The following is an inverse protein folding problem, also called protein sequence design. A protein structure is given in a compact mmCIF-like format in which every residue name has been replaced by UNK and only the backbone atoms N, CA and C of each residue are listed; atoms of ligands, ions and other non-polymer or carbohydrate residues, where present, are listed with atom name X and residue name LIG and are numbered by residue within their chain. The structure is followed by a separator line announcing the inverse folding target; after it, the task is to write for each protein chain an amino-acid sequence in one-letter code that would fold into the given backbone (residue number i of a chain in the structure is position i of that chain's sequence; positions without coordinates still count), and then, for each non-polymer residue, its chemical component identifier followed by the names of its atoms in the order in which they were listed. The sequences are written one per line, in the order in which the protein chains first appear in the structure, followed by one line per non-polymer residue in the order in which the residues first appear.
data_IF_315210168083
#
_entry.id   IF_315210168083
#
_cell.length_a   1.000
_cell.length_b   1.000
_cell.length_c   1.000
_cell.angle_alpha   90.00
_cell.angle_beta   90.00
_cell.angle_gamma   90.00
#
_symmetry.space_group_name_H-M   'P 1'
#
loop_
_entity.id
_entity.type
_entity.pdbx_description
1 polymer ?
#
# COMPACT_ATOMS: atom_id res chain seq x y z
N UNK A 1 42.13 -21.99 -1.43
CA UNK A 1 41.39 -20.81 -1.39
C UNK A 1 39.99 -21.04 -1.19
N UNK A 2 39.60 -21.38 0.13
CA UNK A 2 38.26 -21.49 1.15
C UNK A 2 37.55 -21.31 0.66
N UNK A 3 36.37 -22.48 0.04
CA UNK A 3 35.28 -21.76 -0.77
C UNK A 3 34.22 -21.31 0.72
N UNK A 4 34.59 -21.64 1.65
CA UNK A 4 33.61 -21.63 3.05
C UNK A 4 33.57 -19.72 3.27
N UNK A 5 34.66 -19.46 3.24
CA UNK A 5 34.85 -17.66 3.52
C UNK A 5 34.29 -16.75 2.49
N UNK A 6 33.81 -17.45 1.31
CA UNK A 6 33.03 -16.63 -0.01
C UNK A 6 31.79 -16.37 0.88
N UNK A 7 30.74 -17.59 1.12
CA UNK A 7 29.38 -17.65 1.63
C UNK A 7 29.10 -16.76 3.10
N UNK A 8 30.30 -16.82 4.10
CA UNK A 8 30.42 -15.98 5.10
C UNK A 8 30.09 -14.10 5.01
N UNK A 9 30.92 -13.96 3.90
CA UNK A 9 30.84 -12.43 3.76
C UNK A 9 29.65 -11.82 3.08
N UNK A 10 28.83 -12.94 2.30
CA UNK A 10 27.52 -12.41 1.26
C UNK A 10 25.99 -11.82 1.97
N UNK A 11 26.25 -12.97 3.75
CA UNK A 11 25.09 -12.90 4.40
C UNK A 11 25.26 -12.06 5.59
N UNK A 12 26.18 -11.04 5.74
CA UNK A 12 26.33 -10.26 7.08
C UNK A 12 25.66 -8.55 6.67
N UNK A 13 25.33 -7.99 5.90
CA UNK A 13 24.97 -7.18 5.43
C UNK A 13 23.58 -6.70 5.14
N UNK A 14 23.07 -5.88 6.06
CA UNK A 14 21.56 -5.61 6.44
C UNK A 14 20.55 -6.38 6.95
N UNK A 15 21.22 -7.03 7.98
CA UNK A 15 19.69 -6.92 9.05
C UNK A 15 18.84 -5.42 9.02
N UNK A 16 17.65 -5.89 8.83
CA UNK A 16 16.75 -4.82 8.81
C UNK A 16 16.81 -3.93 10.06
N UNK A 17 17.28 -3.13 10.92
CA UNK A 17 17.88 -2.63 12.04
C UNK A 17 16.54 -1.46 12.42
N UNK A 18 15.76 -2.00 13.71
CA UNK A 18 14.81 -1.17 13.96
C UNK A 18 15.32 0.56 14.44
N UNK A 19 14.48 1.48 14.43
CA UNK A 19 14.93 2.63 14.66
C UNK A 19 15.31 2.59 16.32
N UNK A 20 16.78 2.91 17.02
CA UNK A 20 16.25 3.24 18.42
C UNK A 20 16.20 4.33 18.33
N UNK A 21 15.67 4.81 19.61
CA UNK A 21 15.18 6.26 20.25
C UNK A 21 15.58 5.95 21.94
N UNK A 22 15.76 6.56 22.92
CA UNK A 22 15.14 6.78 24.32
C UNK A 22 13.68 6.34 24.65
N UNK A 23 13.97 5.98 26.25
CA UNK A 23 12.34 5.24 26.31
C UNK A 23 11.29 6.29 26.08
N UNK A 24 11.87 7.65 26.70
CA UNK A 24 10.73 8.54 27.06
C UNK A 24 10.28 8.98 25.76
N UNK A 25 11.03 9.29 24.57
CA UNK A 25 10.28 9.35 23.35
C UNK A 25 9.54 8.38 22.26
N UNK A 26 10.26 6.86 22.86
CA UNK A 26 9.48 5.76 22.09
C UNK A 26 7.85 5.94 23.22
N UNK A 27 8.22 6.13 24.58
CA UNK A 27 7.45 6.04 25.05
C UNK A 27 5.42 6.92 25.10
N UNK A 28 6.50 8.19 24.05
CA UNK A 28 5.48 9.38 24.10
C UNK A 28 4.94 9.23 22.77
N UNK A 29 5.99 8.53 21.68
CA UNK A 29 5.71 8.05 20.15
C UNK A 29 4.61 7.05 20.41
N UNK A 30 4.48 6.33 21.09
CA UNK A 30 3.70 5.32 21.31
C UNK A 30 2.06 5.72 21.68
N UNK A 31 2.19 6.65 22.70
CA UNK A 31 0.64 7.42 23.15
C UNK A 31 -0.01 7.89 22.01
N UNK A 32 0.73 8.81 21.59
CA UNK A 32 0.61 9.42 19.87
C UNK A 32 0.04 9.05 19.48
N UNK A 33 0.88 7.63 18.74
CA UNK A 33 0.69 6.59 17.85
C UNK A 33 -0.99 5.79 17.62
N UNK A 34 -1.07 5.16 19.47
CA UNK A 34 -2.12 4.76 19.78
C UNK A 34 -3.77 5.75 20.06
N UNK A 35 -3.29 6.77 20.47
CA UNK A 35 -4.30 7.74 20.10
C UNK A 35 -4.99 7.82 18.94
N UNK A 36 -4.03 7.98 17.94
CA UNK A 36 -4.36 8.56 16.35
C UNK A 36 -5.01 7.52 16.25
N UNK A 37 -4.57 6.15 16.50
CA UNK A 37 -5.23 4.59 15.67
C UNK A 37 -6.60 4.69 16.58
N UNK A 38 -7.01 4.84 17.76
CA UNK A 38 -7.89 4.46 18.21
C UNK A 38 -9.02 5.85 17.65
N UNK A 39 -8.40 6.76 17.39
CA UNK A 39 -9.79 8.52 16.72
C UNK A 39 -9.63 7.55 15.97
N UNK A 40 -8.81 7.39 14.89
CA UNK A 40 -9.05 6.93 13.41
C UNK A 40 -9.94 5.76 13.23
N UNK A 41 -9.48 4.47 13.93
CA UNK A 41 -10.32 3.43 13.89
C UNK A 41 -11.93 3.88 13.97
N UNK A 42 -12.23 4.45 14.82
CA UNK A 42 -13.80 4.85 15.11
C UNK A 42 -14.21 5.58 14.58
N UNK A 43 -13.54 7.07 13.82
CA UNK A 43 -13.65 7.64 13.02
C UNK A 43 -14.15 7.34 11.14
N UNK A 44 -13.11 6.05 10.87
CA UNK A 44 -14.01 4.85 9.72
C UNK A 44 -15.22 4.51 9.68
N UNK A 45 -15.01 3.94 11.20
CA UNK A 45 -16.30 3.04 11.25
C UNK A 45 -17.80 3.50 11.80
N UNK A 46 -17.46 4.95 12.00
CA UNK A 46 -18.84 5.81 12.60
C UNK A 46 -19.00 6.56 11.13
N UNK A 47 -18.41 6.79 10.27
CA UNK A 47 -18.42 7.65 9.05
C UNK A 47 -18.37 9.07 9.38
N UNK A 48 -17.51 9.59 9.97
CA UNK A 48 -17.08 10.95 10.86
C UNK A 48 -16.53 12.05 9.37
N UNK A 49 -16.48 11.28 7.75
CA UNK A 49 -16.05 12.26 6.90
C UNK A 49 -17.15 11.98 6.01
N UNK A 50 -18.51 11.81 6.37
CA UNK A 50 -19.51 11.36 5.17
C UNK A 50 -19.33 9.72 4.96
N UNK A 51 -20.38 9.77 3.82
CA UNK A 51 -20.64 8.21 3.44
C UNK A 51 -19.72 7.61 2.22
N UNK A 52 -18.85 6.27 2.90
CA UNK A 52 -17.69 6.03 1.76
C UNK A 52 -18.79 5.69 0.66
N UNK A 53 -18.06 5.42 -0.40
CA UNK A 53 -18.67 4.81 -1.86
C UNK A 53 -18.98 3.51 -2.32
N UNK A 54 -18.04 3.26 -1.02
CA UNK A 54 -18.21 1.22 -1.36
C UNK A 54 -18.73 0.85 -0.23
N UNK A 55 -19.29 1.66 0.93
CA UNK A 55 -20.38 1.42 2.38
C UNK A 55 -21.86 0.51 1.72
N UNK A 56 -22.42 1.13 0.86
CA UNK A 56 -23.97 0.66 0.51
C UNK A 56 -24.02 -0.87 0.57
N UNK A 57 -22.63 -1.20 -0.49
CA UNK A 57 -22.23 -2.32 -1.38
C UNK A 57 -21.47 -3.66 0.11
N UNK A 58 -21.08 -3.13 1.37
CA UNK A 58 -20.37 -4.05 2.12
C UNK A 58 -21.70 -4.15 3.21
N UNK A 59 -22.29 -3.19 3.43
CA UNK A 59 -23.56 -3.36 4.48
C UNK A 59 -24.39 -4.30 4.20
N UNK A 60 -24.99 -3.96 2.74
CA UNK A 60 -25.49 -4.75 1.81
C UNK A 60 -25.74 -6.41 1.94
N UNK A 61 -24.10 -6.70 1.71
CA UNK A 61 -23.35 -8.23 2.16
C UNK A 61 -23.42 -8.35 3.58
N UNK A 62 -23.26 -7.73 4.40
CA UNK A 62 -23.36 -7.63 5.77
C UNK A 62 -24.71 -7.68 6.51
N UNK A 63 -25.65 -7.68 5.52
CA UNK A 63 -26.99 -7.82 6.03
C UNK A 63 -27.81 -8.91 5.35
N UNK A 64 -27.23 -9.41 4.65
CA UNK A 64 -27.38 -10.62 3.37
C UNK A 64 -26.82 -12.21 4.66
N UNK A 65 -25.95 -11.81 5.18
CA UNK A 65 -24.96 -13.21 5.40
C UNK A 65 -25.79 -14.09 6.53
N UNK A 66 -26.58 -14.89 5.89
CA UNK A 66 -26.96 -16.49 6.12
C UNK A 66 -26.20 -16.51 7.71
N UNK A 67 -26.46 -18.05 8.56
CA UNK A 67 -26.19 -18.44 9.78
C UNK A 67 -25.10 -19.15 9.31
N UNK A 68 -25.26 -20.21 8.13
CA UNK A 68 -24.18 -21.29 7.33
C UNK A 68 -23.02 -20.28 6.08
N UNK A 69 -21.68 -20.57 6.47
CA UNK A 69 -20.81 -19.90 5.75
C UNK A 69 -20.92 -20.50 4.71
N UNK A 70 -20.92 -19.37 3.42
CA UNK A 70 -21.22 -19.69 1.73
C UNK A 70 -19.83 -19.00 1.47
N UNK A 71 -18.96 -19.84 0.49
CA UNK A 71 -18.14 -19.07 -0.17
C UNK A 71 -18.67 -18.97 -1.96
N UNK A 72 -19.46 -19.15 -2.18
CA UNK A 72 -20.05 -19.98 -3.69
C UNK A 72 -20.51 -18.38 -3.89
N UNK A 73 -20.79 -17.50 -3.12
CA UNK A 73 -22.05 -16.54 -3.68
C UNK A 73 -21.90 -15.08 -3.33
N UNK A 74 -20.49 -14.56 -3.61
CA UNK A 74 -20.04 -13.09 -3.16
C UNK A 74 -19.00 -13.45 -3.69
N UNK A 75 -19.19 -11.34 -4.49
CA UNK A 75 -18.04 -10.46 -5.48
C UNK A 75 -17.13 -10.36 -4.27
N UNK A 76 -17.32 -10.64 -2.90
CA UNK A 76 -16.09 -10.49 -2.18
C UNK A 76 -14.71 -11.32 -2.14
N UNK A 77 -13.20 -10.68 -1.50
CA UNK A 77 -12.52 -12.10 -0.99
C UNK A 77 -12.91 -12.63 0.19
N UNK A 78 -12.20 -13.76 0.10
CA UNK A 78 -12.48 -14.63 1.36
C UNK A 78 -12.18 -14.35 3.05
N UNK A 79 -11.20 -13.39 2.71
CA UNK A 79 -10.78 -12.79 3.95
C UNK A 79 -11.55 -12.22 4.73
N UNK A 80 -12.16 -11.34 3.80
CA UNK A 80 -13.28 -10.18 4.30
C UNK A 80 -14.92 -10.98 4.59
N UNK A 81 -15.11 -12.47 3.62
CA UNK A 81 -15.94 -13.26 3.84
C UNK A 81 -16.10 -13.55 5.14
N UNK A 82 -15.24 -14.62 5.69
CA UNK A 82 -15.05 -14.98 6.67
C UNK A 82 -14.65 -14.22 7.81
N UNK A 83 -14.63 -12.99 7.73
CA UNK A 83 -14.36 -11.95 9.08
C UNK A 83 -15.92 -11.48 9.23
N UNK A 84 -16.73 -10.95 8.06
CA UNK A 84 -17.99 -10.33 8.03
C UNK A 84 -19.14 -11.38 8.23
N UNK A 85 -19.03 -12.61 8.20
CA UNK A 85 -19.39 -14.30 8.35
C UNK A 85 -19.26 -14.10 9.89
N UNK A 86 -18.44 -14.37 10.63
CA UNK A 86 -17.92 -14.25 11.89
C UNK A 86 -18.34 -12.97 13.23
N UNK A 87 -18.10 -11.73 12.51
CA UNK A 87 -18.63 -10.96 12.96
C UNK A 87 -20.23 -10.75 13.18
N UNK A 88 -20.78 -11.39 11.90
CA UNK A 88 -22.81 -11.00 12.33
C UNK A 88 -22.89 -12.57 12.88
N UNK A 89 -22.80 -13.23 12.40
CA UNK A 89 -22.58 -14.35 13.90
C UNK A 89 -22.90 -14.14 15.36
N UNK A 90 -21.51 -13.25 15.75
CA UNK A 90 -21.73 -12.61 17.13
C UNK A 90 -22.52 -11.45 17.49
N UNK A 91 -23.84 -11.21 16.41
CA UNK A 91 -24.62 -10.61 16.69
C UNK A 91 -23.98 -8.79 16.36
N UNK A 92 -22.98 -8.58 16.15
CA UNK A 92 -22.47 -7.22 16.11
C UNK A 92 -22.69 -6.62 14.89
N UNK A 93 -22.85 -5.09 14.92
CA UNK A 93 -23.01 -4.33 13.89
C UNK A 93 -21.82 -4.05 13.14
N UNK A 94 -22.75 -3.78 11.41
CA UNK A 94 -21.20 -3.54 10.72
C UNK A 94 -20.37 -2.52 10.96
N UNK A 95 -21.00 -1.42 11.67
CA UNK A 95 -19.84 -0.68 11.96
C UNK A 95 -18.80 -0.45 13.18
N UNK A 96 -19.30 -1.98 13.91
CA UNK A 96 -18.10 -2.51 14.67
C UNK A 96 -17.32 -3.12 13.87
N UNK A 97 -17.55 -4.07 12.79
CA UNK A 97 -16.78 -4.58 11.96
C UNK A 97 -15.70 -3.48 11.09
N UNK A 98 -16.29 -2.66 10.51
CA UNK A 98 -15.40 -1.44 10.24
C UNK A 98 -14.63 -0.93 11.06
N UNK A 99 -14.91 -0.67 11.75
CA UNK A 99 -14.03 -0.15 13.16
C UNK A 99 -13.11 -1.06 13.72
N UNK A 100 -12.90 -2.87 13.28
CA UNK A 100 -12.30 -3.33 13.35
C UNK A 100 -11.10 -3.58 12.45
N UNK A 101 -11.81 -3.64 11.50
CA UNK A 101 -10.94 -3.69 10.01
C UNK A 101 -9.80 -2.44 9.82
N UNK A 102 -10.43 -1.36 10.53
CA UNK A 102 -9.39 -0.32 10.32
C UNK A 102 -8.67 -0.38 11.43
N UNK A 103 -8.79 -0.47 12.73
CA UNK A 103 -8.13 -0.64 13.85
C UNK A 103 -7.03 -1.76 13.19
N UNK A 104 -7.38 -2.70 13.15
CA UNK A 104 -6.40 -4.12 12.01
C UNK A 104 -5.65 -3.29 11.19
N UNK A 105 -6.02 -2.91 10.04
CA UNK A 105 -4.98 -2.05 8.94
C UNK A 105 -4.25 -0.71 9.90
N UNK A 106 -4.86 -0.36 10.14
CA UNK A 106 -3.69 0.95 10.62
C UNK A 106 -3.08 0.38 12.00
N UNK A 107 -3.56 -0.37 12.15
CA UNK A 107 -2.13 -1.01 13.82
C UNK A 107 -1.28 -1.71 13.22
N UNK A 108 -1.23 -2.45 11.72
CA UNK A 108 -0.12 -3.03 11.18
C UNK A 108 0.48 -1.89 10.62
N UNK A 109 -0.02 -0.61 10.03
CA UNK A 109 1.10 0.68 9.62
C UNK A 109 2.30 1.59 10.42
N UNK A 110 0.95 1.90 11.45
CA UNK A 110 1.54 2.42 12.95
C UNK A 110 2.83 1.49 13.96
N UNK A 111 2.28 0.29 13.75
CA UNK A 111 3.39 -0.63 14.22
C UNK A 111 4.65 -0.37 13.62
N UNK A 112 4.42 -0.56 12.32
CA UNK A 112 5.53 -0.55 11.43
C UNK A 112 6.41 0.81 11.11
N UNK A 113 5.52 2.04 11.63
CA UNK A 113 6.11 3.36 11.72
C UNK A 113 6.83 3.68 12.67
N UNK A 114 6.65 3.39 14.01
CA UNK A 114 6.95 3.42 15.28
C UNK A 114 8.45 2.45 15.03
N UNK A 115 8.30 1.25 14.55
CA UNK A 115 9.32 0.16 14.64
C UNK A 115 10.79 0.73 13.47
N UNK A 116 10.38 1.62 12.17
CA UNK A 116 11.11 1.30 11.27
C UNK A 116 11.67 2.91 10.91
N UNK A 117 10.43 3.63 11.25
CA UNK A 117 10.47 4.80 10.51
C UNK A 117 11.11 5.81 11.67
N UNK A 118 12.03 7.24 11.27
CA UNK A 118 12.60 8.16 12.28
C UNK A 118 11.63 9.00 12.88
N UNK A 119 10.85 9.50 11.89
CA UNK A 119 9.92 10.24 12.37
C UNK A 119 8.37 9.69 12.39
N UNK A 120 7.84 8.44 12.74
CA UNK A 120 6.83 7.96 12.86
C UNK A 120 5.41 8.69 12.50
N UNK A 121 5.53 9.76 14.11
CA UNK A 121 4.26 10.92 14.06
C UNK A 121 4.26 11.12 12.82
N UNK A 122 5.35 12.11 11.95
CA UNK A 122 5.25 12.89 10.44
C UNK A 122 4.52 12.08 10.01
N UNK A 123 4.86 10.69 9.94
CA UNK A 123 4.60 9.52 8.55
C UNK A 123 3.34 9.49 8.92
N UNK A 124 2.59 8.90 10.11
CA UNK A 124 1.57 8.79 10.56
C UNK A 124 0.55 10.25 10.25
N UNK A 125 0.85 11.02 10.31
CA UNK A 125 0.11 12.34 9.57
C UNK A 125 -0.08 12.62 8.04
N UNK A 126 1.24 12.31 7.50
CA UNK A 126 1.25 12.42 6.09
C UNK A 126 0.39 10.75 5.40
N UNK A 127 0.88 9.97 5.97
CA UNK A 127 -0.98 8.84 5.78
C UNK A 127 -2.02 9.40 5.86
N UNK A 128 -2.93 9.70 6.50
CA UNK A 128 -3.68 10.68 6.84
C UNK A 128 -4.08 11.46 5.65
N UNK A 129 -2.91 12.74 5.71
CA UNK A 129 -3.55 13.26 4.49
C UNK A 129 -3.52 12.61 2.67
N UNK A 130 -2.49 11.63 2.70
CA UNK A 130 -2.72 10.79 1.74
C UNK A 130 -3.18 9.76 1.21
N UNK A 131 -3.59 9.17 2.28
CA UNK A 131 -4.56 7.59 2.03
C UNK A 131 -5.39 7.29 2.68
N UNK A 132 -5.08 7.68 4.14
CA UNK A 132 -6.60 7.57 5.10
C UNK A 132 -8.07 7.63 4.39
N UNK A 133 -8.23 8.27 4.08
CA UNK A 133 -9.66 8.56 3.55
C UNK A 133 -9.90 7.56 1.98
N UNK A 134 -8.84 7.07 1.31
CA UNK A 134 -8.99 6.42 0.47
C UNK A 134 -8.88 4.73 1.00
N UNK A 135 -8.13 4.43 1.94
CA UNK A 135 -7.63 3.17 2.09
C UNK A 135 -8.88 2.76 3.08
N UNK A 136 -8.55 3.61 4.72
CA UNK A 136 -9.21 2.85 5.55
C UNK A 136 -10.75 3.17 5.46
N UNK A 137 -11.20 4.19 4.68
CA UNK A 137 -12.62 4.72 4.66
C UNK A 137 -13.62 4.30 3.09
N UNK A 138 -12.45 4.15 2.33
CA UNK A 138 -13.57 3.39 0.55
C UNK A 138 -13.26 2.11 0.48
N UNK A 139 -11.63 2.10 0.58
CA UNK A 139 -11.16 0.60 -0.01
C UNK A 139 -10.73 -0.41 1.36
N UNK A 140 -11.96 -0.17 2.61
CA UNK A 140 -11.08 -1.00 3.91
C UNK A 140 -10.53 -2.34 3.48
N UNK A 141 -11.26 -3.66 2.42
CA UNK A 141 -10.41 -4.72 2.10
C UNK A 141 -9.23 -4.23 1.64
N UNK A 142 -8.61 -3.41 0.96
CA UNK A 142 -7.44 -3.31 0.34
C UNK A 142 -6.77 -2.36 1.47
N UNK A 143 -6.98 -1.72 2.13
CA UNK A 143 -6.37 -1.64 3.13
C UNK A 143 -5.75 -2.16 3.97
N UNK A 144 -6.49 -3.49 4.77
CA UNK A 144 -5.70 -4.26 5.57
C UNK A 144 -5.01 -4.99 4.88
N UNK A 145 -5.37 -5.29 3.47
CA UNK A 145 -4.30 -6.11 2.59
C UNK A 145 -3.25 -5.76 2.03
N UNK A 146 -3.08 -4.26 2.29
CA UNK A 146 -1.76 -3.29 2.24
C UNK A 146 -1.24 -3.67 3.63
N UNK A 147 -1.70 -3.68 4.63
CA UNK A 147 -1.21 -3.62 6.10
C UNK A 147 -0.55 -5.05 6.46
N UNK A 148 -1.11 -6.14 6.05
CA UNK A 148 -0.21 -7.37 5.67
C UNK A 148 0.82 -7.15 4.72
N UNK A 149 0.56 -6.87 3.51
CA UNK A 149 1.80 -7.25 2.31
C UNK A 149 2.61 -6.30 2.87
N UNK A 150 2.66 -4.93 3.83
CA UNK A 150 3.62 -4.20 4.34
C UNK A 150 4.30 -5.15 5.65
N UNK A 151 3.80 -5.56 6.16
CA UNK A 151 3.91 -7.11 7.57
C UNK A 151 4.55 -7.72 7.06
N UNK A 152 4.70 -8.40 5.81
CA UNK A 152 5.31 -9.50 4.83
C UNK A 152 6.50 -8.91 4.54
N UNK A 153 6.33 -7.83 3.64
CA UNK A 153 7.49 -7.17 2.93
C UNK A 153 8.83 -6.81 3.97
N UNK A 154 8.44 -6.00 5.26
CA UNK A 154 9.71 -6.45 6.35
C UNK A 154 9.77 -7.71 6.90
N UNK A 155 9.14 -8.42 7.19
CA UNK A 155 9.65 -9.80 7.43
C UNK A 155 10.21 -10.70 6.46
N UNK A 156 10.10 -10.21 5.01
CA UNK A 156 11.14 -10.43 4.06
C UNK A 156 12.47 -10.28 4.25
N UNK A 157 12.18 -8.39 4.57
CA UNK A 157 13.60 -7.72 4.87
C UNK A 157 14.32 -8.20 6.34
N UNK A 158 13.55 -8.72 7.29
CA UNK A 158 14.48 -9.69 8.28
C UNK A 158 14.81 -11.24 8.10
N UNK A 159 14.54 -11.60 6.68
CA UNK A 159 14.80 -12.89 6.44
C UNK A 159 14.24 -13.73 6.87
N UNK A 160 12.81 -13.29 7.48
CA UNK A 160 12.13 -14.41 8.32
C UNK A 160 10.55 -14.76 6.83
N UNK A 161 11.10 -15.50 5.99
CA UNK A 161 10.54 -16.66 5.27
C UNK A 161 9.20 -17.04 5.69
N UNK A 162 8.71 -17.74 6.44
CA UNK A 162 7.31 -17.97 6.66
C UNK A 162 6.68 -16.77 7.34
N UNK A 163 6.95 -16.14 7.79
CA UNK A 163 6.03 -14.53 8.54
C UNK A 163 5.67 -13.65 6.78
N UNK A 164 6.65 -13.81 5.64
CA UNK A 164 6.72 -13.33 4.83
C UNK A 164 5.43 -14.07 3.74
N UNK A 165 5.18 -15.42 3.77
CA UNK A 165 4.66 -16.24 3.22
C UNK A 165 3.19 -15.45 3.68
N UNK A 166 2.96 -15.97 5.07
CA UNK A 166 1.82 -15.89 6.05
C UNK A 166 1.46 -14.75 5.74
N UNK A 167 2.28 -13.66 5.94
CA UNK A 167 1.84 -11.90 5.74
C UNK A 167 1.04 -11.35 4.56
N UNK A 168 1.36 -12.56 3.25
CA UNK A 168 1.32 -12.28 1.54
C UNK A 168 0.07 -12.74 1.14
N UNK A 169 -0.08 -14.33 1.80
CA UNK A 169 -1.35 -14.88 2.04
C UNK A 169 -2.24 -14.43 2.72
N UNK A 170 -2.30 -13.75 3.69
CA UNK A 170 -3.44 -13.05 4.45
C UNK A 170 -3.63 -11.78 4.05
N UNK A 171 -2.71 -11.03 3.07
CA UNK A 171 -3.23 -9.86 2.36
C UNK A 171 -3.77 -10.18 1.30
N UNK A 172 -3.47 -11.04 0.62
CA UNK A 172 -4.09 -11.33 -0.55
C UNK A 172 -5.37 -12.58 -0.37
N UNK A 173 -5.74 -12.43 1.10
CA UNK A 173 -6.88 -12.88 1.16
C UNK A 173 -8.00 -11.81 1.55
N UNK A 174 -7.72 -10.78 1.77
CA UNK A 174 -8.24 -9.72 2.27
C UNK A 174 -8.75 -9.01 0.63
N UNK A 175 -7.55 -8.96 -0.38
CA UNK A 175 -7.54 -8.11 -1.44
C UNK A 175 -6.56 -8.50 -2.68
N UNK A 176 -6.69 -9.82 -3.62
CA UNK A 176 -6.13 -10.05 -4.77
C UNK A 176 -4.85 -9.45 -5.33
N UNK A 177 -5.09 -7.96 -5.54
CA UNK A 177 -4.03 -7.29 -5.89
C UNK A 177 -3.08 -7.33 -5.03
N UNK A 178 -2.66 -7.47 -3.80
CA UNK A 178 -2.10 -7.36 -2.95
C UNK A 178 -1.17 -8.58 -3.40
N UNK A 179 -0.98 -8.95 -3.64
CA UNK A 179 0.07 -9.74 -5.00
C UNK A 179 0.87 -9.35 -5.45
N UNK A 180 0.85 -7.99 -6.11
CA UNK A 180 1.70 -7.18 -6.52
C UNK A 180 2.66 -6.33 -6.06
N UNK A 181 2.47 -6.27 -4.29
CA UNK A 181 3.34 -5.69 -3.16
C UNK A 181 4.51 -6.41 -3.43
N UNK A 182 4.43 -8.05 -2.76
CA UNK A 182 5.44 -8.33 -2.35
C UNK A 182 6.21 -8.77 -3.85
N UNK A 183 5.31 -9.31 -5.04
CA UNK A 183 6.57 -9.72 -6.26
C UNK A 183 7.39 -8.25 -6.75
N UNK A 184 6.98 -6.79 -6.60
CA UNK A 184 7.44 -5.53 -6.39
C UNK A 184 8.76 -5.57 -5.71
N UNK A 185 8.44 -5.82 -4.16
CA UNK A 185 9.74 -5.99 -3.30
C UNK A 185 10.61 -6.93 -3.80
N UNK A 186 10.27 -8.58 -3.99
CA UNK A 186 11.09 -9.32 -3.90
C UNK A 186 11.96 -8.47 -5.56
N UNK A 187 11.47 -8.42 -6.50
CA UNK A 187 12.32 -7.90 -7.81
C UNK A 187 13.34 -6.50 -6.99
N UNK A 188 12.62 -5.89 -6.87
CA UNK A 188 13.62 -4.23 -6.10
C UNK A 188 14.60 -4.79 -5.41
N UNK A 189 14.60 -5.55 -4.57
CA UNK A 189 15.36 -5.90 -3.38
C UNK A 189 16.80 -6.61 -4.30
N UNK A 190 16.56 -7.58 -5.46
CA UNK A 190 17.58 -7.85 -6.17
C UNK A 190 18.54 -7.24 -6.88
N UNK A 191 17.57 -6.18 -7.73
CA UNK A 191 18.43 -5.08 -8.47
C UNK A 191 19.25 -3.72 -7.38
N UNK A 192 20.55 -3.89 -7.73
CA UNK A 192 21.66 -3.43 -7.03
C UNK A 192 21.92 -1.92 -7.81
N UNK A 193 22.16 -0.84 -6.63
CA UNK A 193 22.27 0.23 -7.25
C UNK A 193 21.49 1.44 -7.95
N UNK A 194 22.04 2.11 -8.60
CA UNK A 194 20.94 2.85 -9.93
C UNK A 194 20.26 2.22 -10.99
N UNK A 195 21.01 1.16 -11.08
CA UNK A 195 20.27 -0.12 -12.12
C UNK A 195 18.87 -0.36 -12.15
N UNK A 196 18.09 0.08 -10.72
CA UNK A 196 16.84 0.04 -10.52
C UNK A 196 15.72 1.48 -11.82
N UNK A 197 16.93 2.38 -11.87
CA UNK A 197 16.63 3.28 -13.12
C UNK A 197 16.23 2.85 -14.31
N UNK A 198 17.38 2.16 -14.42
CA UNK A 198 17.40 1.62 -15.91
C UNK A 198 16.29 0.37 -15.95
N UNK A 199 16.30 -0.23 -15.16
CA UNK A 199 14.95 -1.38 -15.42
C UNK A 199 14.14 -0.77 -15.49
N UNK A 200 13.18 0.19 -14.19
CA UNK A 200 12.46 1.12 -14.52
C UNK A 200 12.20 1.48 -16.17
N UNK A 201 13.28 2.10 -16.51
CA UNK A 201 12.49 3.02 -17.62
C UNK A 201 12.84 1.63 -19.15
N UNK A 202 13.28 0.99 -18.87
CA UNK A 202 13.28 -0.36 -19.54
C UNK A 202 12.02 -0.92 -19.89
N UNK A 203 11.43 -1.45 -18.18
CA UNK A 203 9.99 -1.34 -18.07
C UNK A 203 9.35 -0.59 -19.02
N UNK A 204 9.35 0.64 -18.75
CA UNK A 204 8.54 1.94 -19.18
C UNK A 204 8.36 1.68 -21.01
N UNK A 205 9.75 1.58 -21.45
CA UNK A 205 9.92 1.46 -22.85
C UNK A 205 9.55 0.13 -23.30
N UNK A 206 9.87 -0.98 -23.36
CA UNK A 206 9.30 -2.23 -23.61
C UNK A 206 7.78 -2.74 -23.07
N UNK A 207 7.14 -2.19 -21.52
CA UNK A 207 5.91 -1.94 -21.22
C UNK A 207 5.03 -1.44 -22.23
N UNK A 208 5.64 0.16 -22.72
CA UNK A 208 4.70 0.32 -23.69
C UNK A 208 4.31 -0.04 -25.46
N UNK A 209 5.56 -1.19 -25.72
CA UNK A 209 5.23 -1.81 -26.51
C UNK A 209 4.57 -3.16 -26.79
N UNK A 210 4.69 -4.06 -24.96
CA UNK A 210 4.17 -5.44 -24.88
C UNK A 210 2.90 -5.49 -24.50
N UNK A 211 2.92 -4.30 -23.72
CA UNK A 211 1.53 -4.22 -22.59
C UNK A 211 -0.03 -4.83 -23.35
N UNK A 212 -0.65 -4.35 -24.49
CA UNK A 212 -1.97 -4.86 -24.86
C UNK A 212 -1.87 -6.09 -25.25
N UNK A 213 -0.74 -7.10 -25.57
CA UNK A 213 -0.59 -7.87 -25.50
C UNK A 213 -1.17 -8.98 -24.12
N UNK A 214 0.03 -8.40 -22.98
CA UNK A 214 -0.04 -8.78 -21.73
C UNK A 214 -0.99 -8.27 -20.78
N UNK A 215 -2.26 -7.54 -21.16
CA UNK A 215 -3.36 -6.99 -21.08
C UNK A 215 -4.44 -8.02 -21.07
N UNK A 216 -4.15 -8.63 -21.96
CA UNK A 216 -5.16 -9.66 -22.69
C UNK A 216 -5.23 -10.65 -21.51
N UNK A 217 -3.80 -11.35 -21.87
CA UNK A 217 -3.72 -12.59 -20.67
C UNK A 217 -4.01 -12.31 -19.46
N UNK A 218 -3.47 -11.10 -18.42
CA UNK A 218 -4.17 -10.88 -17.67
C UNK A 218 -5.49 -10.88 -17.44
N UNK A 219 -6.53 -9.98 -18.55
CA UNK A 219 -7.89 -10.57 -18.50
C UNK A 219 -8.16 -11.85 -17.88
N UNK A 220 -7.74 -12.80 -19.24
CA UNK A 220 -8.17 -13.76 -19.29
C UNK A 220 -7.85 -14.93 -18.06
N UNK A 221 -6.80 -14.84 -17.39
CA UNK A 221 -6.40 -14.94 -15.91
C UNK A 221 -7.27 -14.53 -14.93
N UNK A 222 -7.48 -13.46 -14.78
CA UNK A 222 -7.63 -12.88 -13.48
C UNK A 222 -9.43 -12.46 -13.98
N UNK A 223 -10.21 -12.59 -14.75
CA UNK A 223 -11.68 -12.95 -15.27
C UNK A 223 -12.28 -14.18 -14.27
N UNK A 224 -11.26 -15.59 -14.31
CA UNK A 224 -12.02 -16.27 -13.91
C UNK A 224 -11.98 -16.48 -12.05
N UNK A 225 -11.24 -15.65 -11.67
CA UNK A 225 -10.97 -15.76 -10.26
C UNK A 225 -12.17 -14.31 -10.02
N UNK A 226 -12.11 -13.24 -10.52
CA UNK A 226 -12.92 -11.74 -10.17
C UNK A 226 -13.45 -11.58 -11.46
N UNK A 227 -15.07 -12.02 -11.57
CA UNK A 227 -15.78 -11.63 -12.86
C UNK A 227 -15.33 -9.87 -13.37
N UNK A 228 -15.14 -8.90 -11.87
CA UNK A 228 -15.03 -7.42 -12.09
C UNK A 228 -14.14 -7.43 -12.98
N UNK A 229 -13.28 -8.10 -13.44
CA UNK A 229 -11.51 -7.72 -13.61
C UNK A 229 -12.25 -7.64 -15.27
N UNK A 230 -12.87 -7.93 -15.91
CA UNK A 230 -13.49 -7.50 -17.12
C UNK A 230 -14.49 -6.37 -17.34
N UNK A 231 -14.75 -5.83 -16.20
CA UNK A 231 -15.77 -4.67 -15.65
C UNK A 231 -14.30 -3.52 -15.77
N UNK A 232 -13.08 -3.86 -15.06
CA UNK A 232 -11.85 -2.81 -14.59
C UNK A 232 -11.38 -2.88 -16.37
N UNK A 233 -11.03 -3.19 -17.19
CA UNK A 233 -10.28 -3.24 -17.86
C UNK A 233 -10.94 -3.12 -19.74
N UNK A 234 -12.44 -3.07 -19.44
CA UNK A 234 -13.09 -2.79 -20.54
C UNK A 234 -14.14 -1.62 -20.11
N UNK A 235 -14.32 -0.48 -18.71
CA UNK A 235 -14.88 0.30 -18.53
C UNK A 235 -14.73 1.34 -19.31
N UNK A 236 -14.42 1.55 -20.31
CA UNK A 236 -13.97 2.51 -21.40
C UNK A 236 -15.05 3.62 -21.90
N UNK A 237 -16.46 3.11 -21.38
CA UNK A 237 -17.57 3.71 -21.85
C UNK A 237 -18.05 5.51 -21.58
N UNK A 238 -17.43 5.76 -20.35
CA UNK A 238 -17.31 7.19 -19.56
C UNK A 238 -16.07 7.54 -19.10
N UNK A 239 -14.63 6.83 -19.24
CA UNK A 239 -13.95 7.17 -18.43
C UNK A 239 -12.76 8.73 -19.18
N UNK A 240 -12.99 9.77 -18.34
CA UNK A 240 -12.22 10.76 -18.86
C UNK A 240 -10.88 10.38 -18.32
N UNK A 241 -9.90 10.69 -19.48
CA UNK A 241 -8.34 9.80 -19.63
C UNK A 241 -7.88 10.02 -18.15
N UNK A 242 -7.23 9.08 -17.36
CA UNK A 242 -6.66 9.67 -16.14
C UNK A 242 -5.70 10.41 -16.47
N UNK A 243 -5.37 11.83 -15.91
CA UNK A 243 -4.29 12.50 -16.00
C UNK A 243 -2.60 12.14 -15.32
N UNK A 244 -1.94 11.46 -16.12
CA UNK A 244 -0.68 10.53 -15.40
C UNK A 244 0.14 11.57 -15.00
N UNK A 245 -0.18 13.24 -15.75
CA UNK A 245 0.47 14.22 -14.82
C UNK A 245 -0.53 15.16 -14.27
N UNK A 246 -1.10 14.57 -13.30
CA UNK A 246 -1.79 14.91 -12.06
C UNK A 246 -0.65 15.72 -11.11
N UNK A 247 -0.93 16.30 -10.33
CA UNK A 247 -0.23 17.40 -9.47
C UNK A 247 0.55 16.17 -8.51
N UNK A 248 -0.39 15.23 -7.90
CA UNK A 248 0.12 13.93 -6.93
C UNK A 248 1.23 13.25 -8.04
N UNK A 249 0.95 13.01 -9.15
CA UNK A 249 2.07 12.15 -10.11
C UNK A 249 3.22 13.14 -10.08
N UNK A 250 3.13 14.14 -10.38
CA UNK A 250 4.23 14.75 -10.74
C UNK A 250 5.45 15.68 -9.15
N UNK A 251 3.90 16.11 -7.92
CA UNK A 251 5.54 15.27 -6.97
C UNK A 251 5.66 13.99 -6.66
N UNK A 252 5.00 13.09 -7.23
CA UNK A 252 6.05 11.56 -7.01
C UNK A 252 7.03 11.64 -7.73
N UNK A 253 6.56 11.82 -9.26
CA UNK A 253 8.13 11.68 -9.74
C UNK A 253 9.53 12.87 -9.07
N UNK A 254 8.90 13.92 -8.78
CA UNK A 254 9.73 15.14 -8.37
C UNK A 254 10.53 14.25 -7.06
N UNK A 255 9.97 13.28 -6.07
CA UNK A 255 10.41 12.54 -5.48
C UNK A 255 11.44 11.64 -5.66
N UNK A 256 10.87 10.94 -6.75
CA UNK A 256 12.12 9.55 -7.36
C UNK A 256 13.21 10.42 -7.56
N UNK A 257 12.87 11.22 -8.90
CA UNK A 257 14.19 11.95 -8.96
C UNK A 257 15.34 12.77 -8.02
N UNK A 258 14.41 13.28 -7.18
CA UNK A 258 15.42 13.85 -5.69
C UNK A 258 16.28 12.37 -5.29
N UNK A 259 15.33 11.42 -4.73
CA UNK A 259 15.89 9.96 -4.32
C UNK A 259 16.83 9.79 -5.04
N UNK A 260 16.97 9.91 -5.91
CA UNK A 260 18.19 9.20 -6.86
C UNK A 260 19.64 9.74 -6.70
N UNK A 261 19.20 11.66 -6.64
CA UNK A 261 20.42 12.14 -6.11
C UNK A 261 20.85 11.37 -4.48
N UNK A 262 20.26 11.22 -4.06
CA UNK A 262 20.65 10.61 -2.68
C UNK A 262 21.31 9.62 -2.74
N UNK A 263 22.80 9.64 -2.07
CA UNK A 263 23.95 8.09 -2.70
C UNK A 263 23.36 7.31 -1.52
N UNK A 264 22.36 7.47 0.04
CA UNK A 264 22.48 6.27 0.63
C UNK A 264 21.16 5.29 0.29
N UNK A 265 20.06 6.08 -1.10
CA UNK A 265 19.11 5.16 -1.29
C UNK A 265 18.97 4.22 -1.73
N UNK A 266 20.35 3.53 -2.45
CA UNK A 266 20.41 2.87 -3.47
C UNK A 266 21.61 1.78 -2.01
N UNK A 267 22.23 2.36 -1.12
CA UNK A 267 23.15 1.26 -0.47
C UNK A 267 22.12 0.53 0.19
N UNK A 268 20.98 1.07 1.15
CA UNK A 268 20.89 -0.23 1.86
C UNK A 268 19.34 -0.96 0.94
N UNK A 269 19.05 -2.28 1.59
CA UNK A 269 18.08 -3.28 0.91
C UNK A 269 16.73 -2.40 0.86
N UNK A 270 16.71 -2.08 2.29
CA UNK A 270 15.26 -1.54 2.54
C UNK A 270 15.07 -0.15 1.72
N UNK A 271 15.96 0.69 1.52
CA UNK A 271 15.72 1.68 0.62
C UNK A 271 15.32 1.31 -0.89
N UNK A 272 16.09 0.55 -1.48
CA UNK A 272 15.90 -0.17 -2.35
C UNK A 272 14.55 -0.46 -2.71
N UNK A 273 14.64 -1.49 -2.06
CA UNK A 273 12.95 -2.09 -1.58
C UNK A 273 11.62 -0.75 -2.16
N UNK A 274 11.59 0.30 -0.72
CA UNK A 274 10.84 1.33 -1.11
C UNK A 274 10.70 2.39 -2.02
N UNK A 275 11.91 2.35 -2.70
CA UNK A 275 11.74 2.74 -4.05
C UNK A 275 11.49 2.22 -5.11
N UNK A 276 11.80 1.25 -5.24
CA UNK A 276 11.49 0.35 -6.49
C UNK A 276 9.61 -0.13 -5.79
N UNK A 277 9.16 0.09 -5.52
CA UNK A 277 7.61 0.23 -5.08
C UNK A 277 7.65 1.86 -5.47
N UNK A 278 7.46 2.88 -4.97
CA UNK A 278 7.42 3.86 -5.44
C UNK A 278 7.52 4.54 -6.88
N UNK A 279 8.88 3.65 -7.34
CA UNK A 279 9.25 3.79 -9.26
C UNK A 279 7.92 2.96 -9.69
N UNK A 280 7.67 1.78 -9.34
CA UNK A 280 6.52 0.90 -9.81
C UNK A 280 4.77 1.32 -9.45
N UNK A 281 4.72 2.21 -8.55
CA UNK A 281 3.40 3.05 -7.95
C UNK A 281 3.68 3.86 -9.44
N UNK A 282 4.19 4.68 -9.68
CA UNK A 282 4.42 5.82 -11.13
C UNK A 282 3.79 4.84 -12.36
N UNK A 283 5.01 3.66 -12.41
CA UNK A 283 4.89 3.30 -13.67
C UNK A 283 3.72 2.30 -14.25
N UNK A 284 3.14 1.67 -12.93
CA UNK A 284 1.73 1.26 -13.10
C UNK A 284 0.86 2.07 -13.79
N UNK A 285 0.42 3.21 -13.51
CA UNK A 285 -0.19 4.81 -14.29
C UNK A 285 0.61 4.76 -15.56
N UNK A 286 1.57 4.37 -16.05
CA UNK A 286 2.00 4.17 -17.47
C UNK A 286 2.09 3.43 -18.69
N UNK A 287 1.90 1.95 -17.72
CA UNK A 287 1.76 0.42 -18.03
C UNK A 287 0.34 0.57 -18.53
N UNK A 288 -0.03 0.19 -17.36
CA UNK A 288 -1.69 -0.07 -17.42
C UNK A 288 -2.66 1.34 -17.29
N UNK A 289 -2.40 2.64 -18.55
CA UNK A 289 -2.85 3.31 -19.09
C UNK A 289 -4.51 2.78 -19.97
N UNK A 290 -4.64 1.97 -20.54
CA UNK A 290 -5.88 1.09 -20.97
C UNK A 290 -6.27 0.58 -20.03
N UNK A 291 -6.32 0.42 -18.62
CA UNK A 291 -7.24 -0.10 -17.53
C UNK A 291 -6.72 0.86 -16.39
N UNK A 292 -7.85 1.90 -16.43
CA UNK A 292 -7.72 2.47 -15.21
C UNK A 292 -7.79 2.16 -13.98
N UNK A 293 -8.85 1.73 -14.12
CA UNK A 293 -8.81 1.64 -12.46
C UNK A 293 -8.06 0.34 -11.76
N UNK A 294 -7.37 -0.84 -12.61
CA UNK A 294 -6.49 -1.61 -12.14
C UNK A 294 -5.33 -0.62 -12.39
N UNK A 295 -4.70 0.47 -12.38
CA UNK A 295 -3.88 1.14 -13.05
C UNK A 295 -3.84 2.10 -11.67
N UNK A 296 -4.78 2.53 -11.18
CA UNK A 296 -4.94 3.76 -10.00
C UNK A 296 -5.01 2.52 -8.70
N UNK A 297 -5.38 1.75 -8.65
CA UNK A 297 -5.84 0.45 -7.31
C UNK A 297 -4.17 -0.15 -7.13
N UNK A 298 -3.33 -0.47 -8.21
CA UNK A 298 -1.74 -0.88 -8.02
C UNK A 298 -1.07 0.40 -7.75
N UNK A 299 -1.03 1.74 -8.30
CA UNK A 299 -0.79 2.81 -7.98
C UNK A 299 -0.68 3.26 -6.53
N UNK A 300 -1.93 3.09 -6.04
CA UNK A 300 -1.95 4.05 -4.83
C UNK A 300 -1.84 2.50 -3.39
N UNK A 301 -1.86 1.37 -3.82
CA UNK A 301 -1.46 0.02 -2.82
C UNK A 301 0.23 0.45 -3.16
N UNK A 302 1.16 0.64 -4.15
CA UNK A 302 2.79 0.47 -3.74
C UNK A 302 2.82 1.91 -3.62
N UNK A 303 2.31 3.67 -3.82
CA UNK A 303 2.63 4.70 -3.42
C UNK A 303 2.93 4.47 -1.83
N UNK A 304 2.24 3.67 -1.44
CA UNK A 304 2.39 3.72 0.78
C UNK A 304 4.14 3.57 0.69
N UNK A 305 4.75 2.58 -0.18
CA UNK A 305 6.16 2.88 0.16
C UNK A 305 6.70 4.12 -0.13
N UNK A 306 6.56 5.39 -0.88
CA UNK A 306 6.84 6.80 -0.16
C UNK A 306 7.14 6.76 1.09
N UNK A 307 6.32 6.92 1.74
CA UNK A 307 6.34 6.80 3.40
C UNK A 307 7.36 6.05 4.44
N UNK A 308 7.55 5.01 3.78
CA UNK A 308 8.76 4.18 4.34
C UNK A 308 10.27 4.83 3.72
N UNK A 309 10.18 5.48 1.87
CA UNK A 309 11.37 5.90 1.56
C UNK A 309 11.71 7.57 2.42
N UNK A 310 11.09 8.16 2.48
CA UNK A 310 10.84 9.41 2.99
C UNK A 310 11.20 9.77 4.21
N UNK A 311 10.45 8.79 5.06
CA UNK A 311 11.03 9.01 6.92
C UNK A 311 11.57 8.04 7.35
N UNK A 312 12.45 7.34 6.86
CA UNK A 312 13.18 6.29 7.33
C UNK A 312 14.43 6.89 7.61
N UNK A 313 15.19 8.18 7.14
CA UNK A 313 16.06 8.33 7.49
C UNK A 313 16.16 9.53 8.41
N UNK A 314 16.89 10.21 9.03
CA UNK A 314 17.06 11.37 10.26
C UNK A 314 16.53 12.54 9.43
N UNK A 315 16.34 13.35 9.60
CA UNK A 315 16.11 14.86 8.92
C UNK A 315 17.25 15.69 8.61
N UNK A 316 17.51 15.89 7.67
CA UNK A 316 18.69 16.47 7.25
C UNK A 316 18.04 17.47 6.22
N UNK A 317 19.05 18.47 5.54
CA UNK A 317 18.85 19.35 4.37
C UNK A 317 18.32 18.51 3.04
N UNK A 318 18.95 17.45 2.74
CA UNK A 318 19.15 16.60 1.92
C UNK A 318 17.85 16.01 2.12
N UNK A 319 17.05 15.74 2.86
CA UNK A 319 15.64 14.56 3.07
C UNK A 319 14.48 15.89 3.27
N UNK A 320 14.69 17.38 3.11
CA UNK A 320 13.60 17.95 3.31
C UNK A 320 12.99 18.38 2.11
N UNK A 321 13.89 18.10 1.03
CA UNK A 321 12.50 18.26 -0.23
C UNK A 321 11.83 17.42 -0.74
N UNK A 322 12.23 15.91 -0.44
CA UNK A 322 11.18 14.87 -0.69
C UNK A 322 10.64 15.08 0.37
N UNK A 323 10.29 15.61 1.50
CA UNK A 323 9.08 15.59 2.63
C UNK A 323 8.36 16.60 1.88
N UNK A 324 8.70 17.56 1.31
CA UNK A 324 7.75 18.44 0.84
C UNK A 324 6.82 18.28 0.10
N UNK A 325 7.31 17.51 -1.17
CA UNK A 325 6.99 17.32 -2.15
C UNK A 325 6.04 16.34 -1.94
N UNK A 326 6.08 15.24 -0.92
CA UNK A 326 5.30 14.16 -0.45
C UNK A 326 4.30 14.95 0.29
N UNK A 327 4.20 15.93 1.31
CA UNK A 327 3.11 16.71 1.69
C UNK A 327 2.29 17.53 0.95
N UNK A 328 3.36 17.96 -0.49
CA UNK A 328 2.27 18.72 -0.92
C UNK A 328 0.89 17.73 -1.81
N UNK A 329 1.60 16.51 -2.25
CA UNK A 329 1.37 15.75 -2.90
C UNK A 329 0.33 14.92 -2.34
N UNK A 330 -0.33 14.67 -0.41
CA UNK A 330 -0.63 14.28 0.17
C UNK A 330 -2.26 15.36 1.05
N UNK A 331 -1.85 16.58 0.68
CA UNK A 331 -2.61 17.89 1.32
C UNK A 331 -3.24 17.99 -0.39
N UNK A 332 -3.11 17.69 -1.19
CA UNK A 332 -3.76 17.74 -2.92
C UNK A 332 -4.44 16.40 -2.99
N UNK A 333 -4.32 15.77 -2.45
CA UNK A 333 -5.12 14.20 -2.70
C UNK A 333 -6.20 14.39 -1.80
N UNK A 334 -5.87 14.88 -0.13
CA UNK A 334 -6.73 15.06 0.62
C UNK A 334 -7.89 15.91 0.02
N UNK A 335 -7.61 16.96 -0.04
CA UNK A 335 -8.52 18.16 -0.86
C UNK A 335 -9.00 17.41 -1.96
N UNK A 336 -8.57 16.51 -2.88
CA UNK A 336 -9.00 15.78 -3.70
C UNK A 336 -10.64 14.99 -3.23
N UNK A 337 -10.38 14.65 -2.01
CA UNK A 337 -11.37 13.28 -1.85
C UNK A 337 -11.96 14.17 -0.59
N UNK A 338 -11.81 15.40 -0.25
CA UNK A 338 -13.08 16.61 0.66
C UNK A 338 -13.69 17.06 -0.16
N UNK A 339 -13.71 17.74 -1.14
CA UNK A 339 -14.11 18.44 -1.85
C UNK A 339 -15.06 17.51 -3.14
N UNK A 340 -14.44 16.39 -3.50
CA UNK A 340 -15.34 15.39 -4.34
C UNK A 340 -16.40 14.88 -3.44
N UNK A 341 -16.15 14.31 -2.70
CA UNK A 341 -17.12 13.97 -1.44
C UNK A 341 -18.51 15.12 -1.05
N UNK A 342 -18.01 16.50 -0.68
CA UNK A 342 -19.17 17.21 -0.10
C UNK A 342 -19.83 17.45 -1.43
N UNK A 343 -19.55 17.30 -2.89
CA UNK A 343 -20.50 17.87 -3.62
C UNK A 343 -21.60 16.51 -4.19
N UNK A 344 -21.94 15.27 -3.46
CA UNK A 344 -23.00 14.41 -3.69
C UNK A 344 -23.59 14.13 -2.54
#
# INVERSE_FOLDING_TARGET
MNIGTMFQNSFAASLLVPVERDAETQLMTRVVLVAMWTVLSLAAGQQWFGDSPDLPNYLFYYQTIGPFFDLANSRFEYGFQIVSWLWSNLGLGYESLFVLMAAVSLGCKFYLFERYLRSPILAAISYILGFYLLHEYTQIRAAVGIGFALLGIHAMLQRRWWLFAVFTVAGILFHYSMVVMPLVALGARQIKGRVVIIVGALILVTGSTVLPALQQLIVDVFSQFNPLTTAYVYNDLNADSANILSFASVMTIGIIVWMVTIPSTFKNEYTRVFFGMTLMSYLSLVLLRDSLELALRLRDALAVGIIFLVFREPLSIRQIPPIILWFAAAAYLYYGYTTTQVLT
#
